data_IF_901831859661
#
_entry.id   IF_901831859661
#
_cell.length_a   1.000
_cell.length_b   1.000
_cell.length_c   1.000
_cell.angle_alpha   90.00
_cell.angle_beta   90.00
_cell.angle_gamma   90.00
#
_symmetry.space_group_name_H-M   'P 1'
#
loop_
_entity.id
_entity.type
_entity.pdbx_description
1 polymer ?
#
# COMPACT_ATOMS: atom_id res chain seq x y z
N UNK A 1 8.98 33.21 2.86
CA UNK A 1 8.99 31.64 2.62
C UNK A 1 9.44 31.56 4.09
N UNK A 2 9.55 31.86 5.14
CA UNK A 2 10.13 31.15 6.79
C UNK A 2 10.89 30.12 6.71
N UNK A 3 11.66 29.81 6.55
CA UNK A 3 13.20 28.65 6.44
C UNK A 3 12.83 28.24 7.67
N UNK A 4 12.23 26.75 7.73
CA UNK A 4 12.06 25.91 8.77
C UNK A 4 13.49 25.18 8.67
N UNK A 5 14.42 25.56 9.61
CA UNK A 5 15.34 24.74 9.87
C UNK A 5 15.09 23.49 10.67
N UNK A 6 14.47 22.12 9.72
CA UNK A 6 14.22 20.84 11.12
C UNK A 6 15.40 20.66 11.01
N UNK A 7 16.15 20.50 12.36
CA UNK A 7 17.49 19.84 12.58
C UNK A 7 17.62 18.31 11.74
N UNK A 8 18.38 18.23 11.08
CA UNK A 8 18.40 17.02 10.26
C UNK A 8 18.86 15.58 11.30
N UNK A 9 19.40 15.74 12.37
CA UNK A 9 18.82 14.51 13.25
C UNK A 9 17.73 14.25 13.72
N UNK A 10 16.50 14.98 13.50
CA UNK A 10 15.45 14.27 14.01
C UNK A 10 15.04 13.50 12.73
N UNK A 11 15.31 13.87 11.37
CA UNK A 11 15.38 13.60 10.14
C UNK A 11 15.73 11.67 10.49
N UNK A 12 16.84 11.61 10.78
CA UNK A 12 17.62 10.26 11.26
C UNK A 12 16.99 9.47 12.42
N UNK A 13 16.36 10.37 13.48
CA UNK A 13 15.97 9.41 14.80
C UNK A 13 14.88 8.70 13.83
N UNK A 14 13.83 9.07 13.45
CA UNK A 14 12.69 8.91 12.49
C UNK A 14 13.10 7.73 11.98
N UNK A 15 13.99 7.79 10.89
CA UNK A 15 14.39 7.01 9.98
C UNK A 15 14.82 4.97 10.77
N UNK A 16 15.62 5.50 12.26
CA UNK A 16 16.07 4.44 12.87
C UNK A 16 14.53 3.85 13.55
N UNK A 17 13.65 5.06 13.88
CA UNK A 17 12.51 4.28 14.57
C UNK A 17 12.06 3.49 13.48
N UNK A 18 11.19 4.19 12.30
CA UNK A 18 10.52 2.94 11.52
C UNK A 18 11.93 1.70 11.17
N UNK A 19 12.88 1.87 11.22
CA UNK A 19 13.68 0.54 10.89
C UNK A 19 13.63 -0.33 12.13
N UNK A 20 13.66 -0.08 13.39
CA UNK A 20 13.54 -0.36 14.64
C UNK A 20 12.43 -0.86 14.58
N UNK A 21 11.05 0.08 14.36
CA UNK A 21 9.70 -1.02 14.44
C UNK A 21 9.61 -2.34 13.54
N UNK A 22 10.43 -1.97 12.41
CA UNK A 22 10.12 -2.67 11.20
C UNK A 22 11.15 -4.31 11.43
N UNK A 23 11.70 -4.34 12.26
CA UNK A 23 13.06 -5.60 12.71
C UNK A 23 12.24 -5.85 13.70
N UNK A 24 11.54 -5.08 14.59
CA UNK A 24 10.70 -5.87 15.81
C UNK A 24 9.64 -6.36 15.27
N UNK A 25 8.98 -6.11 14.70
CA UNK A 25 7.60 -6.96 14.33
C UNK A 25 7.67 -8.13 13.61
N UNK A 26 8.96 -7.95 12.27
CA UNK A 26 9.53 -8.88 11.52
C UNK A 26 10.18 -10.51 12.98
N UNK A 27 10.90 -9.69 13.61
CA UNK A 27 11.26 -11.15 14.62
C UNK A 27 10.15 -11.48 15.64
N UNK A 28 9.01 -10.67 15.87
CA UNK A 28 8.26 -11.16 16.78
C UNK A 28 7.14 -11.87 15.79
N UNK A 29 7.28 -11.73 14.26
CA UNK A 29 6.20 -12.89 13.33
C UNK A 29 6.93 -14.16 13.19
N UNK A 30 8.10 -13.68 13.48
CA UNK A 30 9.03 -15.48 13.21
C UNK A 30 9.45 -15.97 14.33
N UNK A 31 9.10 -15.22 15.31
CA UNK A 31 8.76 -16.09 16.95
C UNK A 31 7.77 -16.52 16.96
N UNK A 32 6.97 -15.93 16.53
CA UNK A 32 5.44 -16.39 17.17
C UNK A 32 5.26 -17.51 16.34
N UNK A 33 5.21 -17.53 14.99
CA UNK A 33 5.09 -18.27 13.82
C UNK A 33 5.52 -19.83 13.86
N UNK A 34 6.94 -19.77 14.33
CA UNK A 34 8.04 -20.65 13.91
C UNK A 34 8.71 -21.31 15.36
N UNK A 35 8.40 -20.51 16.84
CA UNK A 35 8.82 -20.96 17.73
C UNK A 35 7.53 -21.37 19.09
N UNK A 36 5.98 -20.83 19.32
CA UNK A 36 5.72 -20.81 19.72
C UNK A 36 4.32 -20.98 19.78
N UNK A 37 3.98 -20.96 18.53
CA UNK A 37 2.64 -21.45 17.48
C UNK A 37 1.56 -21.18 18.37
N UNK A 38 1.50 -19.93 18.80
CA UNK A 38 0.50 -19.50 19.98
C UNK A 38 -0.61 -18.65 18.73
N UNK A 39 -2.26 -19.48 19.25
CA UNK A 39 -3.40 -18.99 18.50
C UNK A 39 -3.45 -17.33 18.46
N UNK A 40 -3.23 -16.61 20.04
CA UNK A 40 -3.24 -15.89 20.49
C UNK A 40 -2.63 -14.57 19.34
N UNK A 41 -1.77 -15.24 17.97
CA UNK A 41 -0.37 -14.43 17.33
C UNK A 41 -1.35 -13.47 16.59
N UNK A 42 -2.92 -13.97 15.80
CA UNK A 42 -3.67 -13.26 14.90
C UNK A 42 -3.98 -11.26 15.44
N UNK A 43 -4.64 -12.18 16.76
CA UNK A 43 -5.27 -10.52 17.72
C UNK A 43 -4.24 -9.93 17.80
N UNK A 44 -2.83 -10.07 18.23
CA UNK A 44 -1.73 -9.33 18.23
C UNK A 44 -1.26 -8.27 16.98
N UNK A 45 -1.38 -9.14 15.90
CA UNK A 45 -0.72 -8.91 14.23
C UNK A 45 -1.64 -7.54 14.31
N UNK A 46 -2.99 -8.08 14.57
CA UNK A 46 -3.81 -6.95 13.81
C UNK A 46 -3.67 -5.91 14.76
N UNK A 47 -3.79 -5.67 15.58
CA UNK A 47 -3.54 -4.57 16.60
C UNK A 47 -2.41 -3.83 16.12
N UNK A 48 -1.20 -4.49 15.78
CA UNK A 48 0.15 -4.19 15.56
C UNK A 48 -0.13 -3.50 14.02
N UNK A 49 -0.65 -3.66 13.22
CA UNK A 49 -1.06 -3.50 11.96
C UNK A 49 -1.45 -2.26 11.71
N UNK A 50 -2.86 -2.44 12.91
CA UNK A 50 -3.64 -0.81 13.17
C UNK A 50 -2.77 -0.10 13.60
N UNK A 51 -2.49 -0.09 14.73
CA UNK A 51 -1.70 1.19 15.01
C UNK A 51 -0.39 1.50 14.29
N UNK A 52 0.16 0.80 13.60
CA UNK A 52 1.49 1.08 12.29
C UNK A 52 0.61 2.11 11.13
N UNK A 53 -0.35 1.63 10.92
CA UNK A 53 -1.14 1.86 9.58
C UNK A 53 -1.50 3.49 10.13
N UNK A 54 -2.02 3.50 11.21
CA UNK A 54 -2.79 5.18 12.01
C UNK A 54 -1.35 5.77 12.27
N UNK A 55 0.12 5.77 12.58
CA UNK A 55 1.10 6.40 12.68
C UNK A 55 1.46 6.56 11.28
N UNK A 56 1.40 6.14 10.09
CA UNK A 56 1.73 5.89 8.97
C UNK A 56 0.71 7.05 8.06
N UNK A 57 0.06 6.94 8.48
CA UNK A 57 -1.45 8.09 8.23
C UNK A 57 -0.88 9.30 8.63
N UNK A 58 -1.17 9.63 9.94
CA UNK A 58 -1.07 10.66 10.70
C UNK A 58 0.41 11.20 9.62
N UNK A 59 1.94 10.15 10.05
CA UNK A 59 3.17 10.84 9.15
C UNK A 59 2.67 11.42 7.92
N UNK A 60 2.10 10.59 6.66
CA UNK A 60 1.76 11.02 5.69
C UNK A 60 1.23 12.20 5.60
N UNK A 61 0.03 12.38 6.25
CA UNK A 61 -0.87 13.75 6.43
C UNK A 61 0.39 15.24 6.62
N UNK A 62 0.97 15.20 7.38
CA UNK A 62 2.00 15.91 8.01
C UNK A 62 2.92 16.52 7.11
N UNK A 63 3.63 14.93 6.47
CA UNK A 63 4.06 15.50 5.41
C UNK A 63 3.28 15.91 3.99
N UNK A 64 2.39 15.49 3.90
CA UNK A 64 1.31 16.03 2.65
C UNK A 64 1.02 17.91 3.03
N UNK A 65 1.30 18.14 4.13
CA UNK A 65 1.00 19.72 4.58
C UNK A 65 2.65 20.50 4.03
N UNK A 66 3.74 19.83 4.56
CA UNK A 66 4.86 20.34 4.02
C UNK A 66 5.01 20.74 2.70
N UNK A 67 4.37 19.67 1.86
CA UNK A 67 4.58 19.63 0.40
C UNK A 67 3.37 20.86 -0.27
N UNK A 68 2.71 21.63 0.95
CA UNK A 68 1.81 22.49 0.52
C UNK A 68 0.39 21.93 0.40
N UNK A 69 -0.03 20.57 0.71
CA UNK A 69 -0.56 20.13 0.61
C UNK A 69 -1.68 19.84 -0.69
N UNK A 70 -3.13 20.35 -0.75
CA UNK A 70 -4.25 20.60 -1.80
C UNK A 70 -3.18 21.62 -3.10
N UNK A 71 -2.13 21.98 -2.69
CA UNK A 71 -1.77 23.29 -3.94
C UNK A 71 -0.88 22.58 -4.27
N UNK A 72 0.15 21.59 -4.17
CA UNK A 72 0.66 20.67 -4.82
C UNK A 72 0.41 19.23 -5.35
N UNK A 73 0.78 18.58 -6.98
CA UNK A 73 0.16 16.85 -7.15
C UNK A 73 1.30 16.19 -5.65
N UNK A 74 2.05 16.46 -5.45
CA UNK A 74 2.92 15.49 -4.50
C UNK A 74 2.13 16.00 -2.98
N UNK A 75 2.00 16.79 -2.64
CA UNK A 75 0.88 16.75 -1.21
C UNK A 75 -0.34 16.19 -1.78
N UNK A 76 -1.34 16.58 -2.50
CA UNK A 76 -2.10 15.39 -2.82
C UNK A 76 -1.81 14.48 -2.89
N UNK A 77 -0.93 13.92 -3.58
CA UNK A 77 -0.55 12.56 -3.27
C UNK A 77 -0.89 11.60 -1.92
N UNK A 78 0.37 12.44 -1.52
CA UNK A 78 0.44 12.20 0.51
C UNK A 78 -0.82 11.72 0.99
N UNK A 79 -1.36 13.05 0.65
CA UNK A 79 -2.82 13.22 1.37
C UNK A 79 -3.43 11.85 1.24
N UNK A 80 -3.70 11.36 -0.11
CA UNK A 80 -4.82 10.45 -0.37
C UNK A 80 -3.69 8.57 0.04
N UNK A 81 -2.46 8.37 0.18
CA UNK A 81 -1.69 7.93 0.38
C UNK A 81 -2.23 7.83 2.18
N UNK A 82 -2.31 9.00 2.96
CA UNK A 82 -2.93 9.11 4.42
C UNK A 82 -3.68 8.55 4.36
N UNK A 83 -4.75 9.13 3.93
CA UNK A 83 -6.30 8.33 3.80
C UNK A 83 -6.68 6.79 3.37
N UNK A 84 -5.57 6.08 2.31
CA UNK A 84 -5.21 5.04 2.60
C UNK A 84 -5.16 3.95 3.74
N UNK A 85 -3.80 4.72 4.37
CA UNK A 85 -3.10 3.77 5.32
C UNK A 85 -4.50 4.29 6.74
N UNK A 86 -4.87 5.17 6.81
CA UNK A 86 -6.12 5.14 7.45
C UNK A 86 -7.27 4.53 7.41
N UNK A 87 -7.66 3.87 6.35
CA UNK A 87 -8.51 2.83 5.68
C UNK A 87 -8.12 1.56 6.15
N UNK A 88 -7.17 1.37 6.31
CA UNK A 88 -6.43 0.47 6.92
C UNK A 88 -6.38 0.04 8.53
N UNK A 89 -6.21 1.33 9.21
CA UNK A 89 -5.94 1.20 10.64
C UNK A 89 -7.97 1.12 10.93
N UNK A 90 -8.78 1.61 10.36
CA UNK A 90 -9.91 1.25 10.73
C UNK A 90 -10.25 -0.09 10.33
N UNK A 91 -10.03 -1.20 8.90
CA UNK A 91 -10.34 -2.08 8.42
C UNK A 91 -9.45 -3.29 9.31
N UNK A 92 -8.21 -3.08 10.06
CA UNK A 92 -7.72 -3.48 10.86
C UNK A 92 -8.49 -3.23 12.37
N UNK A 93 -8.92 -2.67 12.99
CA UNK A 93 -9.24 -2.25 14.13
C UNK A 93 -11.00 -2.82 13.90
N UNK A 94 -11.86 -2.86 13.12
CA UNK A 94 -12.94 -3.82 13.12
C UNK A 94 -13.35 -5.20 12.73
N UNK A 95 -11.71 -5.62 12.02
CA UNK A 95 -11.66 -6.65 12.08
C UNK A 95 -11.47 -7.13 13.04
N UNK A 96 -10.31 -6.82 14.10
CA UNK A 96 -10.53 -7.57 15.21
C UNK A 96 -11.28 -7.27 16.23
N UNK A 97 -12.16 -6.07 16.45
CA UNK A 97 -13.85 -5.96 17.17
C UNK A 97 -14.30 -7.58 16.44
N UNK A 98 -14.65 -7.55 15.51
CA UNK A 98 -15.81 -8.23 14.73
C UNK A 98 -15.27 -9.81 15.18
N UNK A 99 -13.63 -10.01 15.24
CA UNK A 99 -13.31 -11.35 15.63
C UNK A 99 -14.34 -11.83 17.59
N UNK A 100 -14.16 -10.89 17.65
CA UNK A 100 -14.41 -10.70 19.47
C UNK A 100 -16.01 -10.43 19.68
N UNK A 101 -17.08 -10.33 18.77
CA UNK A 101 -18.26 -9.77 19.04
C UNK A 101 -18.88 -11.06 18.34
N UNK A 102 -18.78 -11.67 17.37
CA UNK A 102 -18.83 -12.50 16.65
C UNK A 102 -20.28 -11.73 15.51
N UNK A 103 -20.47 -10.50 15.30
CA UNK A 103 -20.94 -9.75 14.56
C UNK A 103 -21.61 -9.87 13.07
N UNK A 104 -22.43 -10.06 12.61
CA UNK A 104 -22.45 -10.64 11.02
C UNK A 104 -22.82 -9.54 10.47
N UNK A 105 -22.03 -8.26 10.71
CA UNK A 105 -21.81 -7.26 9.84
C UNK A 105 -20.15 -7.18 9.90
N UNK A 106 -19.80 -7.50 8.55
CA UNK A 106 -18.19 -7.29 8.52
C UNK A 106 -17.64 -5.42 7.97
N UNK A 107 -17.93 -4.95 8.77
CA UNK A 107 -17.79 -3.84 9.06
C UNK A 107 -16.68 -3.37 7.98
N UNK A 108 -15.50 -4.24 8.59
CA UNK A 108 -14.21 -4.10 8.38
C UNK A 108 -14.14 -4.07 6.78
N UNK A 109 -14.70 -5.06 5.92
CA UNK A 109 -14.69 -4.84 4.75
C UNK A 109 -14.88 -3.46 3.87
N UNK A 110 -16.27 -2.87 4.29
CA UNK A 110 -16.05 -1.60 4.10
C UNK A 110 -15.01 -0.70 3.73
N UNK A 111 -13.98 -0.43 4.55
CA UNK A 111 -12.83 0.04 4.55
C UNK A 111 -11.76 -0.59 3.79
N UNK A 112 -11.57 -2.17 3.89
CA UNK A 112 -10.56 -2.40 3.28
C UNK A 112 -10.97 -2.13 1.98
N UNK A 113 -12.33 -2.07 1.69
CA UNK A 113 -12.58 -2.18 -0.31
C UNK A 113 -11.74 0.23 -0.67
N UNK A 114 -12.12 0.52 0.38
CA UNK A 114 -11.36 1.84 0.49
C UNK A 114 -9.83 2.22 0.02
N UNK A 115 -9.31 1.21 0.82
CA UNK A 115 -7.35 1.54 0.27
C UNK A 115 -7.37 1.37 -0.88
N UNK A 116 -7.63 0.74 -2.23
CA UNK A 116 -6.94 0.91 -2.99
C UNK A 116 -7.38 1.86 -4.28
N UNK A 117 -8.81 2.42 -4.02
CA UNK A 117 -8.97 3.91 -4.74
C UNK A 117 -8.82 4.71 -3.89
N UNK A 118 -7.65 5.36 -2.58
CA UNK A 118 -7.42 6.16 -2.19
C UNK A 118 -6.24 6.11 -2.97
N UNK A 119 -5.30 4.56 -2.93
CA UNK A 119 -3.99 4.50 -3.32
C UNK A 119 -4.13 5.12 -5.10
N UNK A 120 -4.91 4.49 -5.48
CA UNK A 120 -4.82 4.96 -6.65
C UNK A 120 -4.66 6.30 -6.86
N UNK A 121 -5.76 7.03 -6.47
CA UNK A 121 -5.91 8.57 -6.55
C UNK A 121 -4.30 9.27 -5.80
N UNK A 122 -3.85 8.79 -5.24
CA UNK A 122 -2.32 9.19 -4.23
C UNK A 122 -1.47 8.69 -5.94
N UNK A 123 -1.04 7.33 -6.59
CA UNK A 123 -0.24 7.35 -7.63
C UNK A 123 -1.07 8.07 -8.69
N UNK A 124 -2.04 8.23 -8.98
CA UNK A 124 -2.53 9.18 -9.95
C UNK A 124 -2.30 10.60 -10.18
N UNK A 125 -1.33 11.05 -8.65
CA UNK A 125 -1.24 12.12 -8.62
C UNK A 125 0.35 12.36 -8.72
N UNK A 126 0.92 11.33 -8.31
CA UNK A 126 2.77 10.84 -8.31
C UNK A 126 2.37 10.92 -9.87
N UNK A 127 1.61 10.14 -10.47
CA UNK A 127 2.04 9.98 -12.00
C UNK A 127 2.32 11.44 -12.93
N UNK A 128 1.06 12.12 -12.62
CA UNK A 128 0.83 13.68 -12.93
C UNK A 128 2.34 14.66 -12.60
N UNK A 129 2.40 14.31 -11.65
CA UNK A 129 3.60 15.34 -11.08
C UNK A 129 4.65 14.79 -12.07
N UNK A 130 4.96 13.68 -11.85
CA UNK A 130 5.99 12.93 -12.79
C UNK A 130 6.02 13.06 -14.46
N UNK A 131 5.09 13.66 -15.16
CA UNK A 131 4.75 13.85 -16.12
C UNK A 131 4.67 12.63 -17.06
N UNK A 132 4.35 11.43 -16.70
CA UNK A 132 4.01 10.43 -17.19
C UNK A 132 2.59 10.69 -18.14
N UNK A 133 1.91 10.94 -17.25
CA UNK A 133 0.65 11.19 -18.78
C UNK A 133 1.16 12.07 -20.12
N UNK A 134 1.76 13.16 -20.01
CA UNK A 134 2.53 13.72 -21.59
C UNK A 134 3.30 12.85 -21.99
N UNK A 135 4.20 11.58 -21.15
CA UNK A 135 4.91 11.04 -22.26
C UNK A 135 4.30 10.07 -22.70
N UNK A 136 3.45 9.07 -21.93
CA UNK A 136 2.04 8.80 -22.58
C UNK A 136 1.27 9.07 -23.90
N UNK A 137 0.89 10.38 -23.61
CA UNK A 137 0.58 10.94 -24.82
C UNK A 137 0.85 11.41 -26.13
N UNK A 138 2.26 11.70 -25.88
CA UNK A 138 3.29 11.55 -27.16
C UNK A 138 3.45 10.50 -27.64
N UNK A 139 3.48 9.48 -26.97
CA UNK A 139 3.87 7.87 -27.52
C UNK A 139 2.80 7.38 -27.41
N UNK A 140 1.25 7.25 -28.17
CA UNK A 140 0.61 6.63 -28.01
C UNK A 140 0.75 5.23 -27.90
N UNK A 141 1.29 4.59 -29.01
CA UNK A 141 1.51 2.91 -28.61
C UNK A 141 2.22 2.53 -27.65
N UNK A 142 2.10 3.31 -26.21
CA UNK A 142 3.33 2.75 -25.46
C UNK A 142 1.33 2.60 -24.57
N UNK A 143 0.52 2.74 -24.64
CA UNK A 143 -0.84 2.67 -23.77
C UNK A 143 -1.36 1.10 -23.90
N UNK A 144 -0.68 0.18 -24.87
CA UNK A 144 -1.03 -0.84 -24.81
C UNK A 144 -0.18 -1.59 -23.61
N UNK A 145 1.04 -1.43 -23.46
CA UNK A 145 1.80 -1.94 -22.12
C UNK A 145 0.64 -1.93 -21.17
N UNK A 146 0.46 -1.16 -20.48
CA UNK A 146 -0.62 -1.16 -18.98
C UNK A 146 -1.81 -2.40 -19.52
N UNK A 147 -2.26 -1.84 -20.67
CA UNK A 147 -3.44 -3.11 -21.21
C UNK A 147 -3.14 -4.68 -21.02
N UNK A 148 -2.02 -4.49 -21.65
CA UNK A 148 -0.91 -5.85 -21.81
C UNK A 148 -0.99 -6.34 -20.14
N UNK A 149 -0.41 -5.91 -19.12
CA UNK A 149 -0.35 -5.94 -18.18
C UNK A 149 -1.51 -5.69 -17.59
N UNK A 150 -2.54 -5.48 -17.34
CA UNK A 150 -3.47 -5.95 -16.85
C UNK A 150 -4.55 -6.91 -17.13
N UNK A 151 -4.24 -7.73 -18.66
CA UNK A 151 -4.63 -8.67 -19.25
C UNK A 151 -4.02 -9.74 -18.46
N UNK A 152 -2.80 -9.84 -18.37
CA UNK A 152 -2.08 -10.82 -17.67
C UNK A 152 -1.99 -10.92 -16.59
N UNK A 153 -2.09 -10.27 -15.73
CA UNK A 153 -2.64 -10.02 -14.27
C UNK A 153 -3.56 -10.13 -13.34
N UNK A 154 -4.80 -9.95 -14.57
CA UNK A 154 -6.30 -10.47 -14.44
C UNK A 154 -6.37 -11.85 -14.84
N UNK A 155 -5.44 -12.36 -15.57
CA UNK A 155 -5.95 -14.44 -15.87
C UNK A 155 -4.85 -14.85 -15.14
N UNK A 156 -3.85 -14.25 -14.56
CA UNK A 156 -2.93 -14.99 -13.46
C UNK A 156 -3.80 -15.27 -12.64
N UNK A 157 -4.17 -14.00 -11.99
CA UNK A 157 -5.25 -13.83 -10.71
C UNK A 157 -6.25 -15.10 -10.24
N UNK A 158 -7.13 -14.68 -11.41
CA UNK A 158 -8.16 -15.14 -11.70
C UNK A 158 -8.26 -16.56 -11.59
N UNK A 159 -6.95 -17.56 -12.68
CA UNK A 159 -6.82 -18.67 -12.66
C UNK A 159 -6.35 -19.00 -11.16
N UNK A 160 -5.66 -18.32 -10.19
CA UNK A 160 -5.28 -19.01 -9.38
C UNK A 160 -5.43 -18.72 -8.10
N UNK A 161 -6.85 -17.76 -7.96
CA UNK A 161 -7.96 -17.62 -7.07
C UNK A 161 -9.22 -18.71 -7.32
N UNK A 162 -9.95 -18.92 -8.51
CA UNK A 162 -11.13 -19.49 -9.00
C UNK A 162 -11.11 -21.04 -9.71
N UNK A 163 -9.32 -21.29 -10.60
CA UNK A 163 -9.35 -22.74 -11.10
C UNK A 163 -10.46 -21.85 -12.50
N UNK A 164 -11.06 -20.92 -12.75
CA UNK A 164 -11.76 -20.47 -14.23
C UNK A 164 -12.34 -18.91 -13.81
N UNK A 165 -11.63 -18.46 -14.61
CA UNK A 165 -11.79 -16.97 -14.92
C UNK A 165 -13.15 -16.36 -15.11
N UNK A 166 -14.29 -17.44 -16.06
CA UNK A 166 -15.68 -16.71 -16.32
C UNK A 166 -16.22 -17.12 -15.03
N UNK A 167 -16.00 -17.87 -14.24
CA UNK A 167 -16.89 -17.69 -12.83
C UNK A 167 -16.92 -16.35 -12.07
N UNK A 168 -15.78 -15.66 -12.29
CA UNK A 168 -16.07 -14.06 -11.70
C UNK A 168 -17.17 -13.76 -12.41
N UNK A 169 -17.49 -13.81 -13.46
CA UNK A 169 -18.02 -13.06 -13.93
C UNK A 169 -19.92 -13.07 -13.70
N UNK A 170 -20.19 -14.39 -12.85
CA UNK A 170 -21.37 -15.43 -12.52
C UNK A 170 -21.49 -15.08 -11.58
N UNK A 171 -20.41 -14.72 -10.51
CA UNK A 171 -20.67 -15.24 -9.03
C UNK A 171 -19.79 -13.77 -8.59
N UNK A 172 -20.48 -12.37 -8.80
CA UNK A 172 -19.18 -11.36 -7.91
C UNK A 172 -19.66 -11.46 -6.65
N UNK A 173 -18.59 -11.49 -5.65
CA UNK A 173 -18.74 -11.47 -4.16
C UNK A 173 -17.82 -10.04 -3.98
N UNK A 174 -17.64 -9.82 -3.05
CA UNK A 174 -17.05 -8.63 -2.29
C UNK A 174 -15.55 -8.81 -2.33
N UNK A 175 -14.79 -10.36 -2.06
CA UNK A 175 -13.72 -10.48 -2.40
C UNK A 175 -13.20 -9.99 -3.96
N UNK A 176 -13.91 -10.44 -4.72
CA UNK A 176 -13.79 -10.33 -6.03
C UNK A 176 -13.55 -8.51 -6.56
N UNK A 177 -14.32 -7.72 -5.49
CA UNK A 177 -13.78 -6.25 -5.51
C UNK A 177 -12.62 -6.10 -5.55
N UNK A 178 -12.06 -6.83 -4.30
CA UNK A 178 -10.79 -6.76 -3.95
C UNK A 178 -9.93 -7.08 -4.48
N UNK A 179 -9.56 -7.90 -5.53
CA UNK A 179 -9.04 -8.51 -6.33
C UNK A 179 -8.69 -8.00 -7.58
N UNK A 180 -10.35 -7.30 -7.80
CA UNK A 180 -9.81 -6.68 -9.03
C UNK A 180 -9.30 -5.45 -8.57
N UNK A 181 -9.44 -4.48 -7.44
CA UNK A 181 -9.13 -3.53 -7.19
C UNK A 181 -7.42 -3.59 -7.20
N UNK A 182 -6.87 -4.36 -6.81
CA UNK A 182 -5.28 -4.67 -6.29
C UNK A 182 -4.76 -5.08 -7.83
N UNK A 183 -5.81 -5.70 -8.49
CA UNK A 183 -5.14 -5.52 -10.26
C UNK A 183 -4.55 -4.29 -10.79
N UNK A 184 -6.21 -3.42 -10.51
CA UNK A 184 -6.26 -2.46 -11.20
C UNK A 184 -4.28 -1.60 -10.42
N UNK A 185 -4.57 -1.43 -9.49
CA UNK A 185 -3.27 -0.59 -8.57
C UNK A 185 -2.14 -0.87 -8.82
N UNK A 186 -1.87 -2.64 -9.47
CA UNK A 186 -0.24 -3.69 -9.66
C UNK A 186 -0.33 -2.85 -10.76
N UNK A 187 -1.06 -2.67 -11.75
CA UNK A 187 -1.22 -2.11 -13.21
C UNK A 187 -0.43 -1.05 -13.01
N UNK A 188 -1.10 0.14 -12.36
CA UNK A 188 -1.27 1.69 -12.38
C UNK A 188 0.29 1.60 -12.23
N UNK A 189 0.83 0.74 -10.81
CA UNK A 189 2.10 1.13 -10.33
C UNK A 189 2.92 0.87 -11.34
N UNK A 190 3.01 -0.87 -11.55
CA UNK A 190 3.86 -1.29 -12.90
C UNK A 190 4.38 -0.23 -14.05
N UNK A 191 3.07 0.36 -14.32
CA UNK A 191 2.84 1.19 -15.42
C UNK A 191 4.05 2.29 -15.49
N UNK A 192 3.54 2.93 -14.17
CA UNK A 192 4.51 4.22 -13.24
C UNK A 192 5.90 3.85 -13.49
N UNK A 193 6.55 2.65 -13.17
CA UNK A 193 7.61 1.98 -13.14
C UNK A 193 8.29 2.17 -14.56
N UNK A 194 7.48 1.41 -15.33
CA UNK A 194 7.91 1.30 -16.47
C UNK A 194 8.33 2.84 -17.47
N UNK A 195 7.36 3.78 -16.81
CA UNK A 195 7.42 4.86 -17.96
C UNK A 195 8.64 6.01 -16.91
N UNK A 196 8.64 5.95 -15.62
CA UNK A 196 9.57 6.53 -15.02
C UNK A 196 10.77 6.20 -15.31
N UNK A 197 11.30 5.43 -15.94
CA UNK A 197 12.81 4.79 -16.28
C UNK A 197 13.78 5.97 -16.58
N UNK A 198 13.08 6.95 -17.31
CA UNK A 198 13.24 8.25 -18.23
C UNK A 198 13.74 9.74 -16.79
N UNK A 199 12.76 9.44 -16.07
CA UNK A 199 12.88 10.36 -14.99
C UNK A 199 14.18 10.28 -14.29
N UNK A 200 14.73 11.44 -14.25
CA UNK A 200 15.74 11.74 -13.16
C UNK A 200 15.49 12.50 -11.65
N UNK A 201 15.99 12.42 -11.39
CA UNK A 201 15.83 13.25 -9.78
C UNK A 201 16.27 12.78 -8.37
N UNK A 202 15.64 13.71 -7.71
CA UNK A 202 16.15 13.14 -6.07
C UNK A 202 15.15 12.14 -5.60
N UNK A 203 14.20 12.37 -6.29
CA UNK A 203 12.76 11.50 -5.35
C UNK A 203 12.78 10.12 -6.10
N UNK A 204 13.47 9.74 -7.06
CA UNK A 204 13.31 8.16 -7.50
C UNK A 204 13.37 7.19 -6.94
N UNK A 205 14.51 7.60 -5.90
CA UNK A 205 14.58 6.36 -4.91
C UNK A 205 13.21 6.12 -3.94
N UNK A 206 12.88 7.66 -3.50
CA UNK A 206 11.47 7.41 -2.42
C UNK A 206 10.26 6.91 -3.29
N UNK A 207 10.16 7.63 -4.51
CA UNK A 207 8.76 6.60 -5.36
C UNK A 207 8.87 5.74 -5.75
N UNK A 208 10.54 4.74 -5.99
CA UNK A 208 10.54 3.66 -5.84
C UNK A 208 10.05 2.25 -4.90
N UNK A 209 10.96 2.87 -3.50
CA UNK A 209 10.46 2.45 -2.40
C UNK A 209 8.93 2.36 -2.36
N UNK A 210 8.08 3.65 -2.06
CA UNK A 210 6.79 3.43 -2.47
C UNK A 210 6.19 2.57 -3.16
N UNK A 211 6.04 2.78 -4.18
CA UNK A 211 5.63 1.80 -5.41
C UNK A 211 6.05 0.22 -4.97
N UNK A 212 7.19 -0.30 -4.29
CA UNK A 212 7.77 -1.43 -3.91
C UNK A 212 5.98 -1.58 -2.70
N UNK A 213 5.92 -0.93 -1.80
CA UNK A 213 5.62 -0.88 -0.94
C UNK A 213 4.04 -1.35 -0.97
N UNK A 214 3.37 -0.71 -2.38
CA UNK A 214 2.03 -0.81 -2.86
C UNK A 214 2.33 -2.21 -3.94
N UNK A 215 3.04 -2.94 -4.01
CA UNK A 215 3.24 -3.78 -4.80
C UNK A 215 3.30 -5.13 -3.83
N UNK A 216 3.87 -4.74 -2.75
CA UNK A 216 3.52 -5.86 -1.43
C UNK A 216 2.21 -6.31 -1.15
N UNK A 217 1.66 -4.97 -1.18
CA UNK A 217 0.00 -5.03 -0.76
C UNK A 217 -0.34 -6.00 -1.52
N UNK A 218 -0.57 -5.84 -2.86
CA UNK A 218 -1.34 -6.10 -3.81
C UNK A 218 -0.76 -8.35 -3.94
N UNK A 219 0.51 -8.44 -3.19
CA UNK A 219 0.49 -9.53 -3.18
C UNK A 219 -0.15 -10.11 -2.20
N UNK A 220 0.28 -9.64 -0.90
CA UNK A 220 -0.55 -9.37 0.67
C UNK A 220 -2.20 -10.11 0.09
N UNK A 221 -3.14 -9.19 -0.59
CA UNK A 221 -3.82 -9.38 -0.86
C UNK A 221 -4.64 -10.90 -1.71
N UNK A 222 -3.55 -10.97 -2.98
CA UNK A 222 -3.76 -12.35 -3.55
C UNK A 222 -3.17 -13.22 -2.62
N UNK A 223 -2.51 -13.30 -1.83
CA UNK A 223 -2.06 -14.48 -0.81
C UNK A 223 -2.95 -14.62 0.15
N UNK A 224 -3.45 -13.97 0.48
CA UNK A 224 -4.84 -14.37 1.78
C UNK A 224 -5.95 -14.46 1.15
N UNK A 225 -6.16 -14.06 -0.29
CA UNK A 225 -7.13 -14.61 -1.04
C UNK A 225 -7.13 -16.03 -1.53
N UNK A 226 -6.19 -16.66 -1.91
CA UNK A 226 -5.67 -17.94 -1.88
C UNK A 226 -5.91 -18.32 -0.53
N UNK A 227 -4.89 -18.00 0.29
CA UNK A 227 -4.90 -18.74 1.72
C UNK A 227 -6.54 -19.15 2.17
N UNK A 228 -7.06 -18.13 2.12
CA UNK A 228 -8.54 -18.23 2.66
C UNK A 228 -9.52 -19.39 2.06
N UNK A 229 -9.16 -19.49 0.52
CA UNK A 229 -10.19 -20.71 -0.32
C UNK A 229 -9.34 -22.03 -0.14
N UNK A 230 -7.77 -21.90 0.19
CA UNK A 230 -7.50 -23.37 0.90
C UNK A 230 -7.55 -23.74 2.09
N UNK A 231 -8.36 -22.70 3.08
CA UNK A 231 -8.78 -22.82 4.35
C UNK A 231 -7.15 -23.31 4.80
N UNK A 232 -6.01 -22.31 4.78
CA UNK A 232 -4.05 -22.17 4.86
C UNK A 232 -4.53 -21.05 5.88
N UNK A 233 -3.47 -21.19 6.99
CA UNK A 233 -3.59 -19.98 7.66
C UNK A 233 -2.69 -19.03 6.95
N UNK A 234 -3.33 -17.92 7.11
CA UNK A 234 -3.18 -16.53 6.58
C UNK A 234 -1.64 -15.57 7.00
N UNK A 235 -0.94 -16.27 8.00
CA UNK A 235 0.28 -15.75 8.27
C UNK A 235 1.25 -14.81 7.37
N UNK A 236 1.68 -15.21 6.13
CA UNK A 236 2.41 -14.99 5.39
C UNK A 236 1.86 -13.86 4.48
N UNK A 237 0.43 -13.77 4.52
CA UNK A 237 -0.08 -12.48 4.02
C UNK A 237 -0.24 -11.25 5.07
N UNK A 238 0.02 -11.77 6.25
CA UNK A 238 -0.51 -10.51 7.59
C UNK A 238 1.59 -9.95 7.26
N UNK A 239 2.45 -10.48 6.95
CA UNK A 239 3.95 -10.57 6.66
C UNK A 239 4.22 -9.75 5.47
N UNK A 240 3.15 -10.33 4.69
CA UNK A 240 4.05 -9.14 3.53
C UNK A 240 2.74 -7.59 3.50
N UNK A 241 1.79 -7.47 4.42
CA UNK A 241 1.06 -6.53 4.12
C UNK A 241 1.75 -5.30 5.43
N UNK A 242 2.35 -6.21 6.48
CA UNK A 242 3.67 -5.38 7.39
C UNK A 242 4.85 -4.72 6.20
N UNK A 243 5.03 -5.53 5.18
CA UNK A 243 6.02 -5.15 4.20
C UNK A 243 5.70 -4.10 3.84
N UNK A 244 4.44 -3.76 3.44
CA UNK A 244 3.95 -3.40 2.35
C UNK A 244 3.69 -1.62 3.34
N UNK A 245 2.92 -1.39 4.38
CA UNK A 245 2.84 -0.56 5.63
C UNK A 245 4.15 0.12 5.46
N UNK A 246 5.11 -0.68 6.19
CA UNK A 246 6.40 -0.05 6.40
C UNK A 246 7.05 0.50 4.90
N UNK A 247 7.16 0.15 3.87
CA UNK A 247 7.74 0.19 2.89
C UNK A 247 7.18 1.41 2.27
N UNK A 248 5.80 1.73 2.80
CA UNK A 248 5.02 3.14 2.20
C UNK A 248 5.16 4.42 3.05
N UNK A 249 5.64 3.80 4.53
CA UNK A 249 5.94 5.27 5.49
C UNK A 249 7.02 4.71 4.98
N UNK A 250 8.19 4.54 4.94
CA UNK A 250 9.44 4.87 4.10
C UNK A 250 9.76 5.49 3.25
N UNK A 251 8.74 5.33 2.32
CA UNK A 251 9.13 5.96 0.60
C UNK A 251 8.52 7.42 1.01
N UNK A 252 7.15 7.43 1.85
CA UNK A 252 6.88 8.88 2.24
C UNK A 252 7.77 9.62 2.86
N UNK A 253 8.99 9.09 3.88
CA UNK A 253 9.69 9.49 4.82
C UNK A 253 10.65 10.32 4.00
N UNK A 254 11.12 9.61 2.79
CA UNK A 254 12.07 9.89 1.77
C UNK A 254 11.58 10.73 0.97
N UNK A 255 10.07 11.29 1.03
CA UNK A 255 9.84 12.44 0.09
C UNK A 255 9.96 13.59 0.96
N UNK A 256 11.47 14.07 1.38
CA UNK A 256 11.24 15.24 2.33
C UNK A 256 11.74 16.63 1.32
N UNK A 257 10.48 18.11 0.92
CA UNK A 257 10.90 18.67 0.22
C UNK A 257 12.22 19.67 0.69
N UNK A 258 12.64 19.56 2.03
CA UNK A 258 13.73 20.69 2.73
C UNK A 258 15.12 19.80 1.41
N UNK A 259 15.09 18.94 0.94
CA UNK A 259 16.13 18.24 -0.11
C UNK A 259 15.93 19.01 -1.46
N UNK A 260 15.07 19.62 -1.62
CA UNK A 260 14.82 20.03 -3.32
C UNK A 260 15.55 21.63 -3.13
N UNK A 261 15.92 22.05 -1.77
CA UNK A 261 16.87 23.25 -1.97
C UNK A 261 18.59 23.19 -1.28
N UNK A 262 19.21 21.79 -1.24
CA UNK A 262 20.32 21.20 -1.09
C UNK A 262 20.91 21.00 -2.50
#
# INVERSE_FOLDING_TARGET
MKKFNKPQNLNKNFENLIKSIFFTLIFSWIFFNYIYKIEIYSDFFAIALALFSLFGAIFSFNRAKEWGFHKSYIGLSLLFISLGLLMWFFGQTFYFLDSKIESKLEIYEFFFIFIDPFYLLGLYYIARSIGTFNYLKSNFSLVLLPILVFIINFLIVSYANRGDFLEIFYNLNIEDVYIFGSIVLATFVISILLFSRKLGGIYKRALYILFFGILFQYFGDNLYAYFELQNLNGSLADLLFFISISLVIYGVQKLDPIKLNE
#
